data_IF_965262175618
#
_entry.id   IF_965262175618
#
_cell.length_a   1.000
_cell.length_b   1.000
_cell.length_c   1.000
_cell.angle_alpha   90.00
_cell.angle_beta   90.00
_cell.angle_gamma   90.00
#
_symmetry.space_group_name_H-M   'P 1'
#
loop_
_entity.id
_entity.type
_entity.pdbx_description
1 polymer ?
#
# COMPACT_ATOMS: atom_id res chain seq x y z
N UNK A 1 22.15 -46.67 -20.55
CA UNK A 1 22.49 -47.92 -21.01
C UNK A 1 20.43 -48.93 -21.29
N UNK A 2 21.34 -49.59 -21.89
CA UNK A 2 19.47 -49.89 -22.94
C UNK A 2 18.73 -49.25 -23.73
N UNK A 3 18.35 -49.22 -24.83
CA UNK A 3 18.72 -49.89 -26.31
C UNK A 3 18.01 -49.53 -27.00
N UNK A 4 18.17 -49.04 -28.56
CA UNK A 4 17.81 -49.35 -29.95
C UNK A 4 16.08 -49.59 -30.50
N UNK A 5 16.09 -48.69 -31.17
CA UNK A 5 15.24 -49.07 -32.31
C UNK A 5 14.71 -47.90 -33.59
N UNK A 6 15.57 -48.02 -34.89
CA UNK A 6 14.62 -48.68 -35.99
C UNK A 6 13.58 -47.77 -36.94
N UNK A 7 13.98 -47.08 -37.31
CA UNK A 7 13.25 -47.44 -39.35
C UNK A 7 12.11 -47.15 -39.17
N UNK A 8 11.66 -46.08 -39.65
CA UNK A 8 10.81 -45.31 -41.37
C UNK A 8 9.31 -46.46 -41.27
N UNK A 9 7.90 -46.11 -41.94
CA UNK A 9 8.15 -45.41 -43.37
C UNK A 9 6.76 -44.96 -43.50
N UNK A 10 7.23 -43.61 -44.33
CA UNK A 10 5.87 -42.59 -45.15
C UNK A 10 5.17 -43.49 -46.11
N UNK A 11 3.99 -43.01 -46.00
CA UNK A 11 2.53 -43.53 -47.32
C UNK A 11 1.92 -42.38 -47.21
N UNK A 12 1.96 -41.67 -48.72
CA UNK A 12 0.79 -40.62 -48.61
C UNK A 12 -0.38 -41.37 -49.45
N UNK A 13 -1.64 -40.41 -49.30
CA UNK A 13 -2.95 -39.90 -49.95
C UNK A 13 -2.93 -38.51 -49.64
N UNK A 14 -3.68 -37.72 -50.68
CA UNK A 14 -3.91 -37.74 -51.68
C UNK A 14 -5.44 -36.78 -51.45
N UNK A 15 -5.21 -35.25 -52.59
CA UNK A 15 -5.85 -34.54 -53.33
C UNK A 15 -7.34 -33.90 -52.55
N UNK A 16 -7.43 -32.91 -52.00
CA UNK A 16 -8.58 -32.21 -53.01
C UNK A 16 -8.10 -30.49 -52.99
N UNK A 17 -7.99 -29.67 -54.08
CA UNK A 17 -7.76 -28.36 -54.13
C UNK A 17 -8.83 -27.59 -54.07
N UNK A 18 -9.36 -26.53 -53.75
CA UNK A 18 -10.39 -25.50 -54.09
C UNK A 18 -9.24 -24.14 -53.98
N UNK A 19 -9.13 -23.56 -55.35
CA UNK A 19 -8.89 -22.14 -55.75
C UNK A 19 -10.06 -21.42 -55.63
N UNK A 20 -9.62 -20.16 -54.57
CA UNK A 20 -10.84 -19.45 -54.69
C UNK A 20 -10.36 -17.96 -55.37
N UNK A 21 -10.78 -18.28 -56.52
CA UNK A 21 -10.74 -16.27 -57.25
C UNK A 21 -10.98 -15.15 -56.86
N UNK A 22 -10.81 -13.96 -57.62
CA UNK A 22 -10.76 -13.24 -57.07
C UNK A 22 -12.30 -11.98 -57.03
N UNK A 23 -12.68 -11.66 -55.96
CA UNK A 23 -13.34 -10.48 -55.84
C UNK A 23 -13.11 -8.79 -56.47
N UNK A 24 -13.52 -8.65 -57.47
CA UNK A 24 -13.98 -7.66 -57.91
C UNK A 24 -15.33 -6.78 -57.51
N UNK A 25 -15.72 -5.99 -56.82
CA UNK A 25 -16.49 -5.31 -56.73
C UNK A 25 -15.92 -3.89 -56.59
N UNK A 26 -16.27 -2.96 -57.12
CA UNK A 26 -16.27 -1.42 -57.43
C UNK A 26 -17.77 -0.93 -56.27
N UNK A 27 -17.82 -0.36 -55.46
CA UNK A 27 -18.80 0.48 -55.21
C UNK A 27 -18.10 2.04 -55.17
N UNK A 28 -18.57 2.82 -56.05
CA UNK A 28 -18.25 4.29 -56.02
C UNK A 28 -18.54 5.00 -54.88
N UNK A 29 -17.90 6.07 -54.77
CA UNK A 29 -17.62 7.17 -54.12
C UNK A 29 -17.06 8.39 -54.44
N UNK A 30 -17.36 9.89 -55.04
CA UNK A 30 -16.58 10.15 -55.89
C UNK A 30 -15.21 11.21 -55.39
N UNK A 31 -14.81 11.98 -56.19
CA UNK A 31 -14.05 12.45 -55.97
C UNK A 31 -14.37 13.83 -55.51
N UNK A 32 -14.25 13.84 -53.66
CA UNK A 32 -14.19 14.42 -52.84
C UNK A 32 -12.54 15.49 -52.86
N UNK A 33 -12.69 16.97 -53.53
CA UNK A 33 -11.43 17.55 -53.50
C UNK A 33 -10.91 17.88 -52.56
N UNK A 34 -10.60 17.14 -51.45
CA UNK A 34 -9.42 17.70 -50.13
C UNK A 34 -8.09 18.12 -51.19
N UNK A 35 -8.40 19.67 -51.09
CA UNK A 35 -7.35 20.39 -51.46
C UNK A 35 -6.44 20.49 -50.41
N UNK A 36 -5.10 19.36 -50.17
CA UNK A 36 -3.74 19.32 -48.78
C UNK A 36 -3.38 20.91 -49.72
N UNK A 37 -3.47 21.55 -48.69
CA UNK A 37 -2.74 22.99 -48.69
C UNK A 37 -1.44 22.70 -48.68
N UNK A 38 -0.36 22.58 -49.38
CA UNK A 38 0.54 22.65 -48.94
C UNK A 38 1.39 23.47 -47.96
N UNK A 39 1.59 22.38 -46.75
CA UNK A 39 2.35 23.47 -45.50
C UNK A 39 3.29 24.21 -45.81
N UNK A 40 2.44 26.01 -45.76
CA UNK A 40 3.72 26.59 -45.55
C UNK A 40 5.01 26.45 -44.91
N UNK A 41 6.19 25.88 -45.70
CA UNK A 41 7.40 25.75 -44.97
C UNK A 41 7.46 27.04 -43.94
N UNK A 42 7.75 27.02 -43.00
CA UNK A 42 8.43 28.49 -41.68
C UNK A 42 9.49 28.91 -42.77
N UNK A 43 8.99 30.13 -43.04
CA UNK A 43 10.30 31.41 -43.65
C UNK A 43 11.43 31.27 -42.69
N UNK A 44 12.39 31.01 -43.60
CA UNK A 44 13.98 31.01 -43.28
C UNK A 44 14.39 32.04 -41.95
N UNK A 45 13.94 31.96 -40.79
CA UNK A 45 14.87 32.39 -40.05
C UNK A 45 15.87 32.04 -40.06
N UNK A 46 17.02 32.80 -40.96
CA UNK A 46 18.55 32.64 -40.58
C UNK A 46 18.30 32.33 -39.29
N UNK A 47 19.16 31.41 -38.63
CA UNK A 47 19.65 31.44 -37.57
C UNK A 47 21.21 31.66 -37.97
N UNK A 48 21.95 32.91 -36.95
CA UNK A 48 23.30 33.64 -37.57
C UNK A 48 24.23 32.22 -37.01
N UNK A 49 24.76 31.94 -38.14
CA UNK A 49 25.75 30.77 -38.15
C UNK A 49 26.53 30.94 -36.26
N UNK A 50 26.33 30.10 -35.41
CA UNK A 50 26.80 30.17 -34.23
C UNK A 50 28.11 29.76 -34.71
N UNK A 51 29.07 30.89 -35.12
CA UNK A 51 30.30 30.91 -34.22
C UNK A 51 30.84 30.07 -33.80
N UNK A 52 31.38 29.23 -33.66
CA UNK A 52 32.83 28.36 -33.04
C UNK A 52 33.06 29.31 -31.69
N UNK A 53 31.80 29.58 -30.19
CA UNK A 53 32.19 30.74 -29.68
C UNK A 53 33.22 29.78 -28.81
N UNK A 54 34.83 29.81 -28.74
CA UNK A 54 35.59 28.92 -28.37
C UNK A 54 34.65 29.05 -26.58
N UNK A 55 34.76 27.73 -26.37
CA UNK A 55 34.34 27.47 -24.76
C UNK A 55 35.03 28.29 -23.95
N UNK A 56 34.55 29.56 -24.04
CA UNK A 56 34.95 30.70 -22.74
C UNK A 56 34.22 29.49 -21.82
N UNK A 57 35.84 28.75 -20.81
CA UNK A 57 35.61 28.54 -19.58
C UNK A 57 34.19 29.24 -18.96
N UNK A 58 33.46 29.06 -19.09
CA UNK A 58 32.65 29.35 -17.48
C UNK A 58 32.86 28.27 -16.86
N UNK A 59 33.53 28.75 -16.13
CA UNK A 59 34.21 28.06 -14.92
C UNK A 59 33.39 28.02 -13.89
N UNK A 60 32.20 26.94 -13.91
CA UNK A 60 31.13 26.58 -13.19
C UNK A 60 31.73 27.27 -11.57
N UNK A 61 31.60 28.33 -11.08
CA UNK A 61 31.55 28.80 -10.31
C UNK A 61 31.60 27.77 -8.44
N UNK A 62 31.31 26.77 -8.82
CA UNK A 62 31.01 25.70 -7.89
C UNK A 62 31.65 24.23 -8.42
N UNK A 63 32.44 23.63 -7.50
CA UNK A 63 33.07 22.35 -7.32
C UNK A 63 31.72 21.20 -7.32
N UNK A 64 32.16 20.12 -8.83
CA UNK A 64 30.92 19.48 -8.81
C UNK A 64 31.48 18.39 -7.89
N UNK A 65 30.25 18.16 -7.02
CA UNK A 65 30.67 17.73 -5.41
C UNK A 65 30.58 16.00 -6.40
N UNK A 66 29.26 15.74 -6.86
CA UNK A 66 28.66 14.03 -7.13
C UNK A 66 29.37 13.57 -8.38
N UNK A 67 31.10 13.65 -8.23
CA UNK A 67 32.12 13.11 -9.34
C UNK A 67 31.46 11.61 -9.22
N UNK A 68 32.40 11.30 -10.33
CA UNK A 68 32.79 9.57 -10.76
C UNK A 68 33.33 9.21 -9.87
N UNK A 69 34.74 9.71 -8.96
CA UNK A 69 35.20 9.45 -7.95
C UNK A 69 33.99 9.21 -6.43
N UNK A 70 33.34 10.32 -6.30
CA UNK A 70 32.01 10.39 -5.45
C UNK A 70 31.39 8.73 -5.45
N UNK A 71 30.48 8.31 -6.63
CA UNK A 71 30.27 7.43 -7.20
C UNK A 71 30.91 5.92 -6.58
N UNK A 72 32.01 5.90 -6.98
CA UNK A 72 32.80 4.91 -7.06
C UNK A 72 32.93 4.70 -5.43
N UNK A 73 32.66 5.08 -4.44
CA UNK A 73 32.84 4.53 -3.16
C UNK A 73 31.83 5.03 -2.03
N UNK A 74 30.56 5.43 -3.01
CA UNK A 74 29.40 5.74 -2.08
C UNK A 74 28.32 4.83 -1.88
N UNK A 75 28.34 4.24 -0.61
CA UNK A 75 27.92 3.37 0.14
C UNK A 75 26.40 3.16 0.46
N UNK A 76 26.07 2.54 -0.30
CA UNK A 76 23.90 2.63 0.02
C UNK A 76 24.07 2.39 1.14
N UNK A 77 22.73 2.79 1.81
CA UNK A 77 21.82 2.23 3.05
C UNK A 77 20.80 1.03 2.27
N UNK A 78 20.70 0.31 3.26
CA UNK A 78 19.71 -0.62 3.19
C UNK A 78 18.46 -0.02 2.30
N UNK A 79 17.79 -1.11 1.12
CA UNK A 79 17.00 -0.59 0.53
C UNK A 79 15.73 0.13 1.27
N UNK A 80 15.05 -0.52 2.50
CA UNK A 80 14.10 0.24 2.95
C UNK A 80 14.14 1.10 3.75
N UNK A 81 15.70 1.49 4.36
CA UNK A 81 16.10 2.99 4.68
C UNK A 81 15.90 4.06 3.52
N UNK A 82 16.31 3.61 2.46
CA UNK A 82 16.70 4.54 1.13
C UNK A 82 14.94 4.99 0.74
N UNK A 83 14.22 3.80 1.00
CA UNK A 83 12.42 3.93 0.70
C UNK A 83 11.82 5.05 1.72
N UNK A 84 12.88 4.76 3.28
CA UNK A 84 12.18 6.02 4.12
C UNK A 84 10.74 4.90 5.04
N UNK A 85 10.89 3.45 4.81
CA UNK A 85 9.82 2.65 5.33
C UNK A 85 9.86 1.82 6.51
N UNK A 86 11.40 1.94 6.87
CA UNK A 86 12.27 1.55 8.29
C UNK A 86 13.25 1.53 9.08
N UNK A 87 13.04 1.87 10.11
CA UNK A 87 14.25 2.10 10.83
C UNK A 87 15.03 0.58 11.42
N UNK A 88 15.68 0.73 11.02
CA UNK A 88 16.79 -0.51 11.57
C UNK A 88 17.03 -1.17 13.21
N UNK A 89 16.73 0.64 13.20
CA UNK A 89 17.61 0.62 15.19
C UNK A 89 16.66 -0.10 15.83
N UNK A 90 15.41 0.73 15.88
CA UNK A 90 14.22 -0.07 16.09
C UNK A 90 14.15 -1.48 16.33
N UNK A 91 14.01 -1.99 14.57
CA UNK A 91 13.82 -3.07 14.02
C UNK A 91 14.65 -4.10 14.89
N UNK A 92 15.62 -3.97 14.96
CA UNK A 92 16.77 -4.52 15.61
C UNK A 92 16.28 -4.90 16.88
N UNK A 93 15.71 -4.08 18.01
CA UNK A 93 15.38 -4.38 19.28
C UNK A 93 14.16 -5.36 19.13
N UNK A 94 13.11 -5.00 18.68
CA UNK A 94 11.96 -5.51 18.54
C UNK A 94 11.69 -6.69 18.10
N UNK A 95 12.71 -7.01 16.81
CA UNK A 95 12.66 -8.49 16.30
C UNK A 95 13.35 -9.33 16.90
N UNK A 96 14.58 -9.34 17.13
CA UNK A 96 15.67 -10.04 18.00
C UNK A 96 14.89 -11.22 19.16
N UNK A 97 15.40 -11.87 19.31
CA UNK A 97 14.67 -13.28 19.78
C UNK A 97 15.97 -13.56 21.18
N UNK A 98 16.02 -13.80 22.56
CA UNK A 98 16.99 -14.34 22.77
C UNK A 98 17.55 -15.93 22.49
N UNK A 99 19.09 -15.77 22.42
CA UNK A 99 19.30 -17.03 21.67
C UNK A 99 19.12 -18.26 22.36
N UNK A 100 18.90 -18.04 23.71
CA UNK A 100 18.18 -19.24 24.62
C UNK A 100 17.16 -20.01 24.07
N UNK A 101 15.99 -19.27 23.67
CA UNK A 101 14.68 -19.59 23.70
C UNK A 101 14.85 -19.99 22.12
N UNK A 102 15.80 -20.48 21.16
CA UNK A 102 16.14 -21.66 20.25
C UNK A 102 14.85 -20.81 19.43
N UNK A 103 14.00 -21.61 18.80
CA UNK A 103 13.23 -21.19 17.77
C UNK A 103 11.50 -20.40 18.20
N UNK A 104 11.39 -20.20 19.40
CA UNK A 104 10.34 -19.74 19.95
C UNK A 104 10.40 -18.15 18.96
N UNK A 105 9.33 -18.41 18.49
CA UNK A 105 8.53 -16.59 17.46
C UNK A 105 8.60 -15.67 18.28
N UNK A 106 9.60 -14.88 18.18
CA UNK A 106 9.10 -13.06 18.69
C UNK A 106 7.88 -12.57 18.34
N UNK A 107 6.63 -12.66 18.31
CA UNK A 107 5.34 -11.83 17.33
C UNK A 107 5.68 -10.39 18.13
N UNK A 108 5.12 -9.76 16.77
CA UNK A 108 4.81 -8.68 17.29
C UNK A 108 3.46 -7.95 16.35
N UNK A 109 2.94 -6.64 16.50
CA UNK A 109 1.87 -6.45 16.20
C UNK A 109 2.04 -5.28 15.05
N UNK A 110 1.74 -5.38 13.96
CA UNK A 110 2.73 -4.58 13.02
C UNK A 110 1.42 -3.19 12.71
N UNK A 111 1.26 -1.79 13.10
CA UNK A 111 0.32 -1.13 13.13
C UNK A 111 0.77 0.01 11.78
N UNK A 112 0.09 0.04 10.68
CA UNK A 112 0.58 1.17 9.40
C UNK A 112 -0.85 2.05 9.34
N UNK A 113 -0.89 3.20 9.57
CA UNK A 113 -1.90 3.84 8.42
C UNK A 113 -1.47 4.22 7.47
N UNK A 114 -2.05 4.03 6.56
CA UNK A 114 -2.00 4.94 5.09
C UNK A 114 -3.12 6.09 5.22
N UNK A 115 -3.59 6.64 3.85
CA UNK A 115 -4.15 7.96 3.85
C UNK A 115 -5.68 7.57 3.65
N UNK A 116 -6.01 6.27 3.26
CA UNK A 116 -7.65 5.80 3.60
C UNK A 116 -7.57 4.37 4.09
N UNK A 117 -6.44 3.60 4.34
CA UNK A 117 -6.98 2.37 5.41
C UNK A 117 -5.82 1.98 6.47
N UNK A 118 -6.60 1.70 7.14
CA UNK A 118 -5.76 0.63 8.35
C UNK A 118 -5.00 -0.21 8.50
N UNK A 119 -4.06 -0.77 8.68
CA UNK A 119 -3.46 -1.99 8.09
C UNK A 119 -2.85 -2.55 9.45
N UNK A 120 -3.51 -3.66 10.14
CA UNK A 120 -2.88 -4.47 11.29
C UNK A 120 -2.73 -5.54 10.80
N UNK A 121 -1.38 -6.39 11.68
CA UNK A 121 -1.20 -7.48 10.86
C UNK A 121 -0.21 -8.26 12.11
N UNK A 122 -0.15 -9.51 12.77
CA UNK A 122 1.03 -10.11 13.29
C UNK A 122 1.78 -10.66 12.90
N UNK A 123 3.01 -10.73 12.74
CA UNK A 123 4.25 -11.29 12.22
C UNK A 123 5.59 -11.66 13.27
N UNK A 124 5.95 -11.92 13.07
CA UNK A 124 7.48 -13.11 13.86
C UNK A 124 8.66 -13.11 12.41
N UNK A 125 10.06 -12.72 12.84
CA UNK A 125 10.90 -12.98 11.83
C UNK A 125 11.29 -14.40 11.38
N UNK A 126 11.76 -14.65 9.89
CA UNK A 126 12.72 -15.84 9.96
C UNK A 126 13.96 -14.97 8.95
N UNK A 127 14.59 -15.94 8.57
CA UNK A 127 15.67 -15.56 7.47
C UNK A 127 15.39 -15.34 6.05
N UNK A 128 14.12 -16.21 5.76
CA UNK A 128 14.04 -15.26 4.70
C UNK A 128 12.95 -14.23 4.36
N UNK A 129 12.34 -13.80 5.65
CA UNK A 129 11.71 -12.86 5.34
C UNK A 129 10.38 -12.77 6.68
N UNK A 130 10.07 -11.99 6.83
CA UNK A 130 8.36 -11.72 8.20
C UNK A 130 7.40 -12.78 7.73
N UNK A 131 7.42 -13.87 8.37
CA UNK A 131 6.13 -14.98 8.41
C UNK A 131 4.73 -14.19 9.01
N UNK A 132 3.89 -13.63 8.08
CA UNK A 132 2.47 -12.80 8.70
C UNK A 132 1.81 -14.37 9.16
N UNK A 133 1.02 -13.72 10.38
CA UNK A 133 0.39 -15.10 10.84
C UNK A 133 -1.34 -14.59 10.68
N UNK A 134 -1.62 -13.48 10.82
CA UNK A 134 -2.77 -12.49 10.41
C UNK A 134 -2.76 -11.40 9.96
N UNK A 135 -3.69 -11.24 9.36
CA UNK A 135 -3.87 -9.69 9.15
C UNK A 135 -5.48 -9.30 8.99
N UNK A 136 -5.79 -7.89 9.43
CA UNK A 136 -6.83 -7.36 9.31
C UNK A 136 -6.82 -5.86 8.52
N UNK A 137 -7.77 -5.45 8.14
CA UNK A 137 -7.81 -4.39 7.08
C UNK A 137 -8.87 -3.20 7.62
N UNK A 138 -8.71 -1.93 7.24
CA UNK A 138 -10.16 -1.38 8.11
C UNK A 138 -11.36 -1.24 6.52
N UNK A 139 -10.31 -1.57 5.26
CA UNK A 139 -11.23 -1.52 4.31
C UNK A 139 -12.22 -2.94 4.23
N UNK A 140 -12.41 -3.99 5.45
CA UNK A 140 -12.95 -4.85 5.98
C UNK A 140 -14.22 -4.32 6.75
N UNK A 141 -14.00 -3.76 7.15
CA UNK A 141 -14.68 -2.90 8.48
C UNK A 141 -15.97 -2.44 7.82
N UNK A 142 -16.87 -2.20 6.36
CA UNK A 142 -17.98 -2.05 6.19
C UNK A 142 -18.72 -3.54 6.24
N UNK A 143 -18.34 -4.65 6.41
CA UNK A 143 -18.98 -5.91 6.44
C UNK A 143 -19.20 -6.02 8.00
N UNK A 144 -19.32 -5.30 8.51
CA UNK A 144 -19.32 -5.29 10.04
C UNK A 144 -20.44 -3.91 10.57
N UNK A 145 -20.71 -3.16 9.45
CA UNK A 145 -21.29 -2.46 9.36
C UNK A 145 -20.98 -0.80 9.45
N UNK A 146 -19.46 -0.76 9.72
CA UNK A 146 -18.66 0.69 9.49
C UNK A 146 -18.20 0.90 8.17
N UNK A 147 -19.70 1.47 7.26
CA UNK A 147 -19.36 2.04 5.72
C UNK A 147 -18.47 3.25 5.48
N UNK A 148 -18.20 4.20 6.37
CA UNK A 148 -16.93 5.38 6.44
C UNK A 148 -16.18 5.36 7.65
N UNK A 149 -15.79 6.29 7.71
CA UNK A 149 -14.79 6.62 8.59
C UNK A 149 -13.51 5.89 9.12
N UNK A 150 -13.39 4.94 8.21
CA UNK A 150 -12.41 4.08 7.94
C UNK A 150 -10.96 4.14 8.55
N UNK A 151 -10.65 5.50 8.64
CA UNK A 151 -8.58 6.14 9.50
C UNK A 151 -9.33 6.61 10.90
N UNK A 152 -10.61 7.07 11.28
CA UNK A 152 -10.31 7.33 12.45
C UNK A 152 -9.44 6.05 13.45
N UNK A 153 -9.88 7.18 14.66
CA UNK A 153 -9.41 6.15 16.23
C UNK A 153 -10.25 4.88 16.26
N UNK A 154 -11.76 5.60 16.18
CA UNK A 154 -12.38 4.19 16.69
C UNK A 154 -12.35 2.84 15.43
N UNK A 155 -12.23 3.12 14.33
CA UNK A 155 -11.98 2.31 12.92
C UNK A 155 -10.45 1.38 13.28
N UNK A 156 -9.56 2.34 13.83
CA UNK A 156 -8.68 1.73 14.56
C UNK A 156 -8.61 0.62 15.32
N UNK A 157 -9.16 1.24 16.32
CA UNK A 157 -9.90 -0.14 17.42
C UNK A 157 -10.98 -0.86 17.09
N UNK A 158 -11.17 -0.78 16.27
CA UNK A 158 -12.63 -1.79 15.40
C UNK A 158 -10.94 -3.00 14.54
N UNK A 159 -10.27 -2.82 13.74
CA UNK A 159 -9.23 -3.06 13.24
C UNK A 159 -8.60 -4.03 14.30
N UNK A 160 -8.06 -3.37 15.70
CA UNK A 160 -7.28 -4.33 15.69
C UNK A 160 -8.01 -5.07 16.86
N UNK A 161 -9.10 -5.12 17.11
CA UNK A 161 -10.50 -6.11 17.77
C UNK A 161 -10.40 -7.39 16.96
N UNK A 162 -10.95 -6.74 15.59
CA UNK A 162 -11.08 -7.85 14.39
C UNK A 162 -9.76 -8.76 14.32
N UNK A 163 -8.46 -7.67 14.03
CA UNK A 163 -6.96 -8.89 13.98
C UNK A 163 -7.09 -9.77 15.29
N UNK A 164 -7.57 -9.70 16.56
CA UNK A 164 -7.12 -9.92 17.94
C UNK A 164 -8.03 -11.19 17.81
N UNK A 165 -9.32 -11.23 17.17
CA UNK A 165 -10.55 -12.07 17.27
C UNK A 165 -9.97 -13.18 16.44
N UNK A 166 -9.69 -12.58 15.00
CA UNK A 166 -9.37 -13.54 14.03
C UNK A 166 -7.71 -14.64 14.18
N UNK A 167 -7.02 -13.99 15.23
CA UNK A 167 -5.67 -14.78 15.67
C UNK A 167 -6.16 -15.94 16.81
N UNK A 168 -6.86 -15.80 17.76
CA UNK A 168 -8.10 -16.37 18.89
C UNK A 168 -8.11 -17.33 18.45
N UNK A 169 -9.13 -16.87 17.15
CA UNK A 169 -10.19 -18.30 16.57
C UNK A 169 -9.19 -19.28 15.96
N UNK A 170 -8.36 -18.59 15.35
CA UNK A 170 -7.34 -19.53 14.16
C UNK A 170 -5.78 -20.06 15.24
N UNK A 171 -6.18 -19.85 16.37
CA UNK A 171 -5.61 -20.76 17.60
C UNK A 171 -6.11 -21.63 18.34
N UNK A 172 -7.56 -21.46 18.27
CA UNK A 172 -8.99 -22.33 19.20
C UNK A 172 -8.56 -22.02 20.58
N UNK A 173 -8.09 -20.28 20.92
CA UNK A 173 -7.99 -19.41 22.42
C UNK A 173 -9.21 -18.25 22.20
N UNK A 174 -10.04 -18.42 21.62
CA UNK A 174 -11.43 -17.67 21.27
C UNK A 174 -12.39 -17.63 22.47
N UNK A 175 -12.51 -19.00 23.01
CA UNK A 175 -13.47 -18.97 24.26
C UNK A 175 -12.55 -18.74 25.68
N UNK A 176 -11.27 -18.91 25.58
CA UNK A 176 -10.54 -19.21 27.10
C UNK A 176 -10.18 -17.39 27.14
N UNK A 177 -10.10 -16.63 26.42
CA UNK A 177 -9.98 -15.40 26.52
C UNK A 177 -10.56 -14.61 25.72
N UNK A 178 -11.90 -14.30 26.36
CA UNK A 178 -12.47 -13.42 25.39
C UNK A 178 -12.53 -11.64 25.67
N UNK A 179 -11.32 -11.45 26.65
CA UNK A 179 -11.17 -10.20 26.66
C UNK A 179 -11.96 -9.15 27.30
N UNK A 180 -12.21 -8.24 26.99
CA UNK A 180 -12.78 -7.15 27.63
C UNK A 180 -14.62 -7.06 26.78
N UNK A 181 -15.44 -7.34 27.11
CA UNK A 181 -16.26 -7.45 26.37
C UNK A 181 -17.43 -5.81 25.97
N UNK A 182 -17.61 -5.42 27.41
CA UNK A 182 -17.85 -4.17 27.34
C UNK A 182 -17.06 -2.93 27.51
N UNK A 183 -16.59 -2.46 26.33
CA UNK A 183 -15.88 -0.86 26.28
C UNK A 183 -16.13 -0.16 27.42
N UNK A 184 -14.91 0.00 28.41
CA UNK A 184 -14.86 1.05 29.10
C UNK A 184 -14.00 2.22 29.06
N UNK A 185 -13.11 1.60 28.28
CA UNK A 185 -11.90 2.69 28.04
C UNK A 185 -10.68 2.86 29.47
N UNK A 186 -10.91 1.59 30.30
CA UNK A 186 -9.72 1.85 31.17
C UNK A 186 -8.39 0.86 30.58
N UNK A 187 -7.81 0.84 31.72
CA UNK A 187 -6.38 -0.02 31.54
C UNK A 187 -6.76 -1.56 31.80
N UNK A 188 -6.87 -2.49 30.74
CA UNK A 188 -6.61 -3.72 31.01
C UNK A 188 -5.46 -4.29 30.45
N UNK A 189 -5.52 -5.43 30.94
CA UNK A 189 -4.12 -6.40 30.54
C UNK A 189 -4.65 -8.36 31.16
N UNK A 190 -4.92 -8.70 29.70
CA UNK A 190 -4.89 -10.31 29.79
C UNK A 190 -3.89 -11.24 30.53
N UNK A 191 -4.23 -11.58 31.38
CA UNK A 191 -3.55 -12.42 32.44
C UNK A 191 -3.86 -14.25 31.85
N UNK A 192 -2.53 -14.87 32.16
CA UNK A 192 -2.80 -16.07 31.56
C UNK A 192 -4.06 -16.82 32.90
N UNK A 193 -4.46 -18.29 32.29
CA UNK A 193 -5.29 -18.66 33.16
C UNK A 193 -4.67 -19.74 33.73
N UNK A 194 -4.68 -20.22 34.89
CA UNK A 194 -3.93 -21.93 35.14
C UNK A 194 -4.53 -22.76 34.89
N UNK A 195 -3.83 -23.63 34.16
CA UNK A 195 -4.19 -24.86 33.30
C UNK A 195 -4.96 -24.74 32.34
N UNK A 196 -4.89 -23.40 31.81
CA UNK A 196 -4.67 -23.23 30.40
C UNK A 196 -4.10 -23.05 29.05
N UNK A 197 -3.88 -23.03 27.90
CA UNK A 197 -2.85 -22.43 26.92
C UNK A 197 -2.21 -20.76 27.57
N UNK A 198 -1.15 -20.17 27.58
CA UNK A 198 -1.25 -19.02 28.05
C UNK A 198 -1.94 -17.84 26.99
N UNK A 199 -2.10 -16.78 27.71
CA UNK A 199 -2.40 -15.50 26.54
C UNK A 199 -1.24 -15.50 25.32
N UNK A 200 -2.40 -14.93 24.30
CA UNK A 200 -1.06 -14.72 23.42
C UNK A 200 0.03 -13.38 23.27
N UNK A 201 1.31 -13.48 23.76
CA UNK A 201 1.58 -11.95 24.02
C UNK A 201 2.65 -11.53 22.59
N UNK A 202 2.33 -10.90 22.39
CA UNK A 202 2.79 -10.01 21.16
C UNK A 202 3.11 -8.50 21.45
N UNK A 203 4.30 -7.81 20.61
CA UNK A 203 4.76 -6.50 21.26
C UNK A 203 4.14 -5.42 19.78
N UNK A 204 3.75 -4.19 20.62
CA UNK A 204 3.86 -3.12 19.19
C UNK A 204 5.00 -2.72 18.08
N UNK A 205 5.10 -2.96 17.13
CA UNK A 205 5.69 -2.27 16.04
C UNK A 205 5.03 -0.59 15.14
N UNK A 206 5.09 0.32 16.14
CA UNK A 206 4.79 1.37 15.47
C UNK A 206 5.63 1.94 14.38
N UNK A 207 6.17 1.30 14.21
CA UNK A 207 7.32 1.64 12.59
C UNK A 207 7.79 3.04 12.66
N UNK A 208 7.94 3.84 11.59
CA UNK A 208 8.25 5.57 11.84
C UNK A 208 6.87 6.22 12.49
N UNK A 209 5.80 5.85 13.08
CA UNK A 209 5.06 6.80 13.54
C UNK A 209 5.49 7.63 14.27
N UNK A 210 5.03 8.84 15.41
CA UNK A 210 5.83 9.68 16.22
C UNK A 210 4.71 8.94 17.28
N UNK A 211 5.25 8.32 18.27
CA UNK A 211 4.15 7.83 19.31
C UNK A 211 3.78 9.02 20.31
N UNK A 212 3.08 10.07 19.99
CA UNK A 212 2.61 11.03 20.53
C UNK A 212 1.02 10.51 21.82
N UNK A 213 1.20 11.12 22.60
CA UNK A 213 -0.68 10.95 23.47
C UNK A 213 -1.91 11.02 22.40
N UNK A 214 -2.48 10.42 22.33
CA UNK A 214 -3.89 10.09 20.99
C UNK A 214 -3.45 9.43 19.68
N UNK A 215 -2.79 9.12 19.67
CA UNK A 215 -1.90 8.71 18.14
C UNK A 215 -2.92 7.32 17.64
N UNK A 216 -3.62 7.28 17.10
CA UNK A 216 -4.38 6.23 16.23
C UNK A 216 -3.70 4.66 16.41
N UNK A 217 -2.35 4.80 16.08
CA UNK A 217 -1.60 3.73 16.74
C UNK A 217 -2.01 2.67 17.95
N UNK A 218 -2.46 3.51 18.61
CA UNK A 218 -2.15 3.05 20.16
C UNK A 218 -4.05 2.85 19.96
N UNK A 219 -5.09 3.15 19.63
CA UNK A 219 -6.33 2.88 19.07
C UNK A 219 -6.56 1.33 18.57
N UNK A 220 -5.76 0.97 17.54
CA UNK A 220 -5.38 -0.41 17.24
C UNK A 220 -4.78 -1.39 18.53
N UNK A 221 -3.62 -0.83 19.35
CA UNK A 221 -3.34 -1.39 20.19
C UNK A 221 -4.64 -1.85 21.39
N UNK A 222 -5.33 -0.83 21.71
CA UNK A 222 -6.13 -1.01 22.86
C UNK A 222 -7.28 -2.05 22.08
N UNK A 223 -7.44 -1.85 21.11
CA UNK A 223 -8.45 -3.05 20.43
C UNK A 223 -8.39 -4.11 20.06
N UNK A 224 -6.70 -4.40 20.11
CA UNK A 224 -6.09 -5.73 20.36
C UNK A 224 -6.19 -6.53 21.45
N UNK A 225 -5.98 -5.51 22.21
CA UNK A 225 -5.62 -6.12 23.79
C UNK A 225 -7.45 -6.33 24.28
N UNK A 226 -8.09 -5.63 24.04
CA UNK A 226 -9.57 -6.27 24.45
C UNK A 226 -10.12 -6.89 24.06
N UNK A 227 -9.56 -7.13 22.68
CA UNK A 227 -9.69 -8.54 21.84
C UNK A 227 -9.21 -9.98 22.74
N UNK A 228 -8.02 -9.80 23.86
CA UNK A 228 -7.89 -10.67 24.61
C UNK A 228 -6.57 -11.08 24.13
N UNK A 229 -5.59 -10.05 23.31
CA UNK A 229 -4.20 -10.36 23.27
C UNK A 229 -3.34 -9.60 24.36
N UNK A 230 -2.11 -10.65 24.90
CA UNK A 230 -1.23 -9.64 25.96
C UNK A 230 -0.67 -9.31 25.49
N UNK A 231 -0.83 -7.82 25.28
CA UNK A 231 0.47 -6.72 24.94
C UNK A 231 0.94 -5.98 26.06
N UNK A 232 2.67 -5.84 26.37
CA UNK A 232 2.49 -4.87 27.62
C UNK A 232 2.81 -3.37 26.94
N UNK A 233 1.88 -2.60 27.89
CA UNK A 233 1.63 -0.83 27.50
C UNK A 233 1.44 -0.45 28.53
N UNK A 234 1.43 1.29 28.70
CA UNK A 234 0.69 2.10 29.65
C UNK A 234 -0.07 3.18 29.01
N UNK A 235 -1.08 3.14 30.21
CA UNK A 235 -1.67 4.57 29.53
C UNK A 235 -1.63 5.38 29.18
N UNK A 236 -0.50 5.95 29.54
CA UNK A 236 0.50 7.03 29.34
C UNK A 236 -0.08 7.79 27.57
N UNK A 237 -0.01 6.87 26.76
CA UNK A 237 -0.41 7.36 25.58
C UNK A 237 -1.33 7.36 24.54
N UNK A 238 -2.84 6.94 25.65
CA UNK A 238 -4.07 6.73 25.22
C UNK A 238 -5.12 8.74 25.08
N UNK A 239 -5.40 8.52 24.37
CA UNK A 239 -6.27 9.55 24.61
C UNK A 239 -7.15 10.32 25.34
N UNK A 240 -6.97 11.19 26.71
CA UNK A 240 -7.32 11.30 28.44
C UNK A 240 -6.05 10.72 29.23
N UNK A 241 -5.31 10.72 28.86
CA UNK A 241 -4.43 11.03 29.45
C UNK A 241 -3.67 12.60 29.64
N UNK A 242 -3.64 13.51 30.77
CA UNK A 242 -3.54 14.40 30.80
C UNK A 242 -1.87 14.73 31.49
N UNK A 243 -0.89 15.47 30.43
CA UNK A 243 1.01 15.05 31.18
C UNK A 243 1.38 16.10 32.40
N UNK A 244 -0.14 17.15 32.78
CA UNK A 244 0.29 18.45 34.25
C UNK A 244 -0.03 17.27 35.34
N UNK A 245 -1.50 16.47 35.49
CA UNK A 245 -1.75 15.69 36.62
C UNK A 245 -1.13 14.60 36.72
N UNK A 246 -0.92 14.19 35.48
CA UNK A 246 -0.53 12.86 35.09
C UNK A 246 -1.78 11.42 35.40
N UNK A 247 -2.24 12.20 35.13
CA UNK A 247 -4.08 11.23 35.49
C UNK A 247 -4.05 10.41 34.26
N UNK A 248 -5.22 9.68 34.59
CA UNK A 248 -5.80 8.91 33.03
C UNK A 248 -7.41 9.23 33.17
N UNK A 249 -8.17 9.99 31.99
CA UNK A 249 -9.82 9.70 32.23
C UNK A 249 -10.21 8.80 31.26
N UNK A 250 -10.89 7.61 31.90
CA UNK A 250 -10.79 6.25 30.91
C UNK A 250 -11.98 7.23 29.93
N UNK A 251 -12.97 7.58 30.04
CA UNK A 251 -14.16 8.09 29.92
C UNK A 251 -14.11 8.74 28.34
N UNK A 252 -12.84 9.77 28.74
CA UNK A 252 -12.34 10.59 27.53
C UNK A 252 -11.92 9.80 26.12
N UNK A 253 -11.12 8.39 26.58
CA UNK A 253 -10.80 7.54 26.10
C UNK A 253 -11.86 6.55 25.61
N UNK A 254 -12.79 6.55 26.55
CA UNK A 254 -14.07 5.32 25.68
C UNK A 254 -14.50 6.60 24.26
N UNK A 255 -14.87 7.94 24.77
CA UNK A 255 -15.38 8.74 24.27
C UNK A 255 -14.58 8.38 22.64
N UNK A 256 -13.84 8.52 22.36
CA UNK A 256 -12.60 8.29 21.15
C UNK A 256 -12.64 6.76 20.63
N UNK A 257 -13.03 5.64 21.36
CA UNK A 257 -12.92 4.84 20.99
C UNK A 257 -14.57 4.85 20.18
N UNK A 258 -15.73 4.97 21.10
CA UNK A 258 -16.71 5.31 19.97
C UNK A 258 -17.03 6.25 19.35
N UNK A 259 -16.03 6.97 18.61
CA UNK A 259 -16.18 7.82 18.38
C UNK A 259 -17.20 9.38 18.09
N UNK A 260 -17.46 9.68 19.58
CA UNK A 260 -18.03 10.54 20.00
C UNK A 260 -17.86 12.33 19.70
N UNK A 261 -16.04 12.04 20.13
CA UNK A 261 -15.46 13.23 19.26
C UNK A 261 -15.59 14.05 17.93
N UNK A 262 -15.93 12.50 17.17
CA UNK A 262 -16.16 12.79 15.50
C UNK A 262 -17.69 13.28 15.17
N UNK A 263 -18.84 12.96 16.01
CA UNK A 263 -20.23 13.11 16.25
C UNK A 263 -20.12 14.61 16.84
N UNK A 264 -19.48 14.97 18.19
CA UNK A 264 -19.51 16.08 18.21
C UNK A 264 -18.84 17.40 17.41
N UNK A 265 -17.56 16.93 16.24
CA UNK A 265 -17.65 17.74 15.51
C UNK A 265 -18.30 17.89 14.09
N UNK A 266 -19.29 16.66 13.95
CA UNK A 266 -20.07 16.75 13.38
C UNK A 266 -21.42 17.60 13.56
N UNK A 267 -21.62 17.42 14.82
CA UNK A 267 -22.62 18.88 15.33
C UNK A 267 -22.47 19.90 15.48
N UNK A 268 -20.80 20.36 15.62
CA UNK A 268 -20.31 21.75 16.26
C UNK A 268 -20.37 22.23 14.74
N UNK A 269 -19.94 21.39 13.34
CA UNK A 269 -19.88 21.49 12.02
C UNK A 269 -21.29 22.21 11.57
N UNK A 270 -22.28 21.39 12.14
CA UNK A 270 -23.76 21.23 11.33
C UNK A 270 -24.82 23.11 11.77
N UNK A 271 -23.96 23.18 13.20
CA UNK A 271 -24.39 24.39 13.81
C UNK A 271 -24.03 26.07 13.15
N UNK A 272 -22.78 25.69 12.77
CA UNK A 272 -21.62 26.87 12.53
C UNK A 272 -21.64 27.30 10.94
N UNK A 273 -21.03 26.11 10.50
CA UNK A 273 -21.11 25.94 8.74
C UNK A 273 -21.64 24.62 8.00
N UNK A 274 -22.68 24.98 7.98
CA UNK A 274 -23.33 23.50 6.23
C UNK A 274 -22.97 23.47 5.55
N UNK A 275 -22.13 24.50 5.09
CA UNK A 275 -21.07 24.01 3.59
C UNK A 275 -20.20 23.63 3.81
N UNK A 276 -19.24 23.88 4.78
CA UNK A 276 -18.41 23.11 5.54
C UNK A 276 -18.32 21.61 5.87
N UNK A 277 -19.64 21.10 6.37
CA UNK A 277 -20.21 20.04 7.22
C UNK A 277 -20.55 19.33 6.02
N UNK A 278 -21.07 19.71 4.63
CA UNK A 278 -21.44 18.84 3.42
C UNK A 278 -20.53 18.41 2.63
N UNK A 279 -19.18 19.55 2.70
CA UNK A 279 -17.78 19.10 2.00
C UNK A 279 -17.32 17.91 2.68
N UNK A 280 -16.72 18.31 4.16
CA UNK A 280 -16.24 17.46 5.28
C UNK A 280 -16.82 15.92 5.64
N UNK A 281 -17.84 15.85 5.39
CA UNK A 281 -18.99 14.96 5.58
C UNK A 281 -19.80 14.32 4.49
N UNK A 282 -19.72 14.72 3.58
CA UNK A 282 -20.18 14.54 2.17
C UNK A 282 -20.33 13.08 2.47
N UNK A 283 -19.29 11.63 2.37
CA UNK A 283 -19.86 10.16 2.47
C UNK A 283 -20.59 10.09 3.54
N UNK A 284 -20.54 10.84 4.90
CA UNK A 284 -21.62 10.23 6.04
C UNK A 284 -23.12 10.57 5.53
N UNK A 285 -23.16 11.75 5.12
CA UNK A 285 -24.57 11.99 4.58
C UNK A 285 -25.35 11.06 3.40
N UNK A 286 -24.31 11.35 2.63
CA UNK A 286 -24.33 9.85 1.53
C UNK A 286 -24.85 8.48 2.03
N UNK A 287 -24.20 8.06 2.64
CA UNK A 287 -24.47 6.32 3.84
C UNK A 287 -25.35 7.06 4.66
N UNK A 288 -25.90 8.02 4.68
CA UNK A 288 -27.05 8.15 5.95
C UNK A 288 -26.96 8.19 7.49
N UNK A 289 -25.54 8.45 7.87
CA UNK A 289 -24.88 8.19 9.39
C UNK A 289 -25.29 9.30 9.67
N UNK A 290 -25.60 9.77 10.75
CA UNK A 290 -26.13 11.01 11.59
C UNK A 290 -25.17 10.79 12.85
N UNK A 291 -25.00 12.16 13.17
CA UNK A 291 -24.00 12.10 14.88
C UNK A 291 -24.58 10.95 15.88
N UNK A 292 -25.67 10.73 16.20
CA UNK A 292 -26.41 10.01 17.23
C UNK A 292 -26.34 8.58 16.88
N UNK A 293 -26.19 8.15 15.83
CA UNK A 293 -26.12 6.78 15.64
C UNK A 293 -24.57 6.36 15.38
N UNK A 294 -24.17 7.08 15.87
CA UNK A 294 -22.70 6.69 14.97
C UNK A 294 -21.73 5.89 16.43
N UNK A 295 -22.51 5.78 18.14
CA UNK A 295 -22.14 5.05 18.61
C UNK A 295 -22.88 3.61 18.85
N UNK A 296 -23.68 3.77 18.11
CA UNK A 296 -25.00 2.26 18.03
C UNK A 296 -23.97 1.85 16.96
N UNK A 297 -23.35 2.09 16.05
CA UNK A 297 -22.88 1.51 14.42
C UNK A 297 -21.37 0.46 15.12
N UNK A 298 -20.57 1.59 16.19
CA UNK A 298 -19.30 1.03 16.36
C UNK A 298 -19.93 -0.16 17.20
N UNK A 299 -21.09 0.23 18.54
CA UNK A 299 -21.01 -1.03 19.41
C UNK A 299 -21.75 -2.25 18.58
N UNK A 300 -22.64 -2.12 17.51
CA UNK A 300 -23.17 -3.15 17.07
C UNK A 300 -22.12 -4.14 15.77
N UNK A 301 -21.04 -3.04 15.85
CA UNK A 301 -19.68 -3.54 14.53
C UNK A 301 -18.72 -4.44 15.58
N UNK A 302 -18.50 -4.29 17.01
CA UNK A 302 -17.37 -4.60 18.21
C UNK A 302 -18.65 -6.02 18.39
N UNK A 303 -19.67 -6.05 18.43
CA UNK A 303 -20.17 -7.36 18.42
C UNK A 303 -19.97 -8.18 17.38
N UNK A 304 -20.39 -7.53 15.99
CA UNK A 304 -20.51 -8.66 14.80
C UNK A 304 -19.02 -8.77 14.53
N UNK A 305 -18.05 -8.11 14.73
CA UNK A 305 -16.54 -8.62 14.71
C UNK A 305 -16.66 -10.09 16.13
N UNK A 306 -16.81 -10.06 17.01
CA UNK A 306 -16.63 -11.01 17.80
C UNK A 306 -17.45 -12.07 17.49
N UNK A 307 -18.99 -11.96 16.97
CA UNK A 307 -19.20 -13.46 16.02
C UNK A 307 -18.76 -13.73 15.07
N UNK A 308 -18.21 -13.02 14.30
CA UNK A 308 -17.52 -13.61 12.85
C UNK A 308 -16.71 -13.22 12.24
N UNK A 309 -15.04 -13.19 12.86
CA UNK A 309 -13.97 -12.60 12.94
C UNK A 309 -13.08 -13.31 11.23
N UNK A 310 -13.80 -14.11 11.12
CA UNK A 310 -13.13 -15.37 9.87
C UNK A 310 -12.82 -14.23 8.25
N UNK A 311 -11.95 -14.45 7.95
CA UNK A 311 -11.50 -13.58 6.77
C UNK A 311 -11.41 -15.32 5.52
N UNK A 312 -12.62 -14.28 4.71
CA UNK A 312 -13.14 -15.35 3.31
C UNK A 312 -12.26 -14.68 2.80
N UNK A 313 -11.30 -15.56 1.89
CA UNK A 313 -10.59 -15.37 0.33
C UNK A 313 -11.51 -14.93 -0.53
N UNK A 314 -11.31 -13.86 -1.55
CA UNK A 314 -12.02 -13.82 -2.65
C UNK A 314 -11.94 -14.93 -3.87
N UNK A 315 -12.63 -15.03 -4.56
CA UNK A 315 -12.21 -16.23 -5.42
C UNK A 315 -11.42 -15.64 -6.27
N UNK A 316 -10.43 -16.51 -7.36
CA UNK A 316 -9.34 -15.84 -8.30
C UNK A 316 -10.22 -16.01 -9.49
N UNK A 317 -10.22 -14.60 -10.29
CA UNK A 317 -10.44 -14.48 -11.79
C UNK A 317 -9.59 -15.00 -12.38
N UNK A 318 -10.24 -15.83 -13.14
CA UNK A 318 -9.56 -15.76 -14.22
C UNK A 318 -9.36 -14.31 -15.56
N UNK A 319 -8.06 -13.67 -15.71
CA UNK A 319 -8.15 -12.76 -16.76
C UNK A 319 -6.93 -12.51 -17.43
N UNK A 320 -6.97 -12.63 -18.81
CA UNK A 320 -6.39 -12.54 -20.12
C UNK A 320 -4.68 -11.40 -19.31
N UNK A 321 -3.81 -11.83 -19.56
CA UNK A 321 -3.07 -11.08 -19.41
C UNK A 321 -2.85 -10.12 -20.28
N UNK A 322 -2.82 -8.78 -20.27
CA UNK A 322 -2.29 -7.68 -21.16
C UNK A 322 -1.38 -6.52 -20.45
N UNK A 323 0.07 -6.55 -21.04
CA UNK A 323 1.48 -5.89 -20.63
C UNK A 323 0.94 -4.29 -20.93
N UNK A 324 1.07 -3.82 -19.62
CA UNK A 324 0.50 -2.24 -19.57
C UNK A 324 2.37 -1.37 -19.71
N UNK A 325 2.95 -2.28 -19.18
CA UNK A 325 4.80 -1.38 -19.34
C UNK A 325 5.14 -1.85 -20.55
N UNK A 326 6.30 -0.77 -20.89
CA UNK A 326 7.20 -0.98 -22.35
C UNK A 326 8.04 -2.29 -21.96
N UNK A 327 8.45 -3.10 -23.06
CA UNK A 327 9.23 -4.34 -22.91
C UNK A 327 10.86 -3.47 -22.84
N UNK A 328 11.60 -3.90 -22.14
CA UNK A 328 12.85 -3.64 -22.04
C UNK A 328 13.69 -4.47 -23.05
N UNK A 329 14.15 -2.87 -23.57
CA UNK A 329 14.61 -3.03 -25.15
C UNK A 329 16.31 -4.08 -25.35
N UNK A 330 15.92 -4.73 -26.20
CA UNK A 330 16.83 -5.88 -26.12
C UNK A 330 18.57 -5.31 -26.47
N UNK A 331 19.76 -6.15 -26.58
CA UNK A 331 20.66 -5.48 -26.29
C UNK A 331 20.95 -5.23 -28.11
N UNK A 332 20.13 -5.84 -29.26
CA UNK A 332 20.51 -5.45 -30.67
C UNK A 332 19.64 -4.61 -30.31
N UNK A 333 17.76 -4.33 -30.49
CA UNK A 333 17.59 -2.81 -30.45
C UNK A 333 18.34 -1.94 -30.38
N UNK A 334 19.18 -1.96 -28.95
CA UNK A 334 19.58 -0.67 -28.53
C UNK A 334 21.10 -0.53 -29.24
N UNK A 335 21.85 -1.31 -30.12
CA UNK A 335 23.01 -0.93 -30.54
C UNK A 335 22.32 -0.43 -31.73
N UNK A 336 20.96 -1.04 -32.84
CA UNK A 336 20.72 -0.46 -34.04
C UNK A 336 20.44 0.75 -33.59
N UNK A 337 19.60 1.44 -32.99
CA UNK A 337 18.84 2.56 -32.17
C UNK A 337 19.94 3.50 -32.27
N UNK A 338 21.63 3.13 -31.74
CA UNK A 338 22.52 4.46 -31.67
C UNK A 338 22.92 4.61 -32.79
N UNK A 339 23.22 3.21 -33.87
CA UNK A 339 23.73 3.67 -35.24
C UNK A 339 22.37 4.27 -36.11
N UNK A 340 21.97 4.27 -35.96
CA UNK A 340 20.34 4.60 -36.77
C UNK A 340 20.55 6.41 -36.36
N UNK A 341 20.59 6.92 -34.80
CA UNK A 341 20.88 7.71 -34.57
C UNK A 341 22.44 8.36 -34.97
N UNK A 342 23.44 8.01 -35.44
CA UNK A 342 24.89 8.47 -36.04
C UNK A 342 24.43 8.85 -37.07
N UNK A 343 23.51 7.87 -37.84
CA UNK A 343 23.92 8.11 -39.31
C UNK A 343 22.48 8.98 -39.59
N UNK A 344 21.80 9.00 -39.09
CA UNK A 344 20.40 10.45 -38.94
C UNK A 344 21.39 11.61 -38.97
N UNK A 345 22.27 11.84 -37.68
CA UNK A 345 23.04 12.96 -37.68
C UNK A 345 23.61 13.32 -38.68
N UNK A 346 24.34 12.33 -39.10
CA UNK A 346 25.41 12.75 -40.35
C UNK A 346 24.76 12.93 -41.26
N UNK A 347 23.58 12.63 -41.78
CA UNK A 347 22.70 13.04 -42.62
C UNK A 347 22.48 13.99 -42.76
N UNK A 348 21.47 14.88 -41.43
CA UNK A 348 21.35 16.21 -41.33
C UNK A 348 22.38 17.17 -41.31
N UNK A 349 23.72 16.56 -41.20
CA UNK A 349 24.70 17.56 -41.27
C UNK A 349 25.13 17.89 -42.77
N UNK A 350 24.96 16.99 -43.76
CA UNK A 350 25.56 17.17 -44.93
C UNK A 350 24.72 17.73 -45.68
N UNK A 351 23.03 17.27 -45.21
CA UNK A 351 22.19 18.37 -46.26
C UNK A 351 22.50 19.85 -45.46
N UNK A 352 22.24 19.72 -44.29
CA UNK A 352 22.65 21.57 -43.68
C UNK A 352 23.99 22.12 -44.81
N UNK A 353 25.00 21.69 -44.97
CA UNK A 353 25.92 21.99 -45.62
C UNK A 353 25.81 22.13 -47.01
N UNK A 354 24.80 21.07 -47.86
CA UNK A 354 24.60 21.48 -49.14
C UNK A 354 23.51 22.71 -49.45
N UNK A 355 22.64 22.78 -48.14
CA UNK A 355 21.39 24.00 -48.48
C UNK A 355 22.35 25.35 -48.17
N UNK A 356 23.61 25.32 -47.64
CA UNK A 356 24.56 26.33 -47.48
C UNK A 356 25.59 26.73 -48.30
#
# INVERSE_FOLDING_TARGET
>A
MAADRKFFPETGTGLDGVSCVPANDCIEAGPGNVHLVPRRDPIGLEKPHRKQAAKTDKQGFVKVVKNKSYFKRYQVKFRRRREGKTDYFARKRLVVQDKNKYNTPKYRMIVRFTNRDIICQIAYAKIEGDMIVCAAYSHELPKYGISVGLTNYAAAYCTGLLMARRLLNKFGLDTVYEGQVEVTGDEYNVESIDGKPGAFTCYLDAGLARTTTGNKVFGALKGAVDGGLSIPHSTKRFPGYDSESKEFNAEVHRKHIMGVNVAEYMRYLMEEDEEAYKKQFSRFIKNGVTPDKMEEMYKNAHTSIRANPVHEKKPKKEVKKKRWNRAKMSLAQRKDRIAQKKRSFLRAQEQAAADS
#
